data_IF_241731327291
#
_entry.id   IF_241731327291
#
_cell.length_a   1.000
_cell.length_b   1.000
_cell.length_c   1.000
_cell.angle_alpha   90.00
_cell.angle_beta   90.00
_cell.angle_gamma   90.00
#
_symmetry.space_group_name_H-M   'P 1'
#
loop_
_entity.id
_entity.type
_entity.pdbx_description
1 polymer ?
#
# COMPACT_ATOMS: atom_id res chain seq x y z
N UNK A 1 8.93 3.06 -25.78
CA UNK A 1 7.76 1.72 -24.52
C UNK A 1 7.09 1.52 -25.75
N UNK A 2 5.83 0.36 -25.33
CA UNK A 2 5.10 -0.13 -26.01
C UNK A 2 3.64 0.77 -25.88
N UNK A 3 2.89 0.75 -26.89
CA UNK A 3 1.75 1.42 -26.48
C UNK A 3 0.94 1.56 -25.48
N UNK A 4 1.19 0.08 -24.67
CA UNK A 4 0.54 -0.25 -23.47
C UNK A 4 0.70 0.15 -22.11
N UNK A 5 2.52 0.56 -21.83
CA UNK A 5 3.14 1.28 -20.85
C UNK A 5 3.13 2.77 -20.98
N UNK A 6 2.42 3.73 -20.19
CA UNK A 6 2.18 4.88 -19.92
C UNK A 6 3.49 5.41 -19.53
N UNK A 7 4.13 4.72 -18.56
CA UNK A 7 4.89 5.03 -17.67
C UNK A 7 5.78 3.61 -16.88
N UNK A 8 7.41 3.61 -16.40
CA UNK A 8 7.85 2.93 -15.71
C UNK A 8 8.45 3.84 -14.15
N UNK A 9 8.28 3.47 -13.40
CA UNK A 9 8.26 4.28 -12.25
C UNK A 9 9.37 2.96 -11.45
N UNK A 10 10.60 3.70 -11.11
CA UNK A 10 11.44 3.79 -10.47
C UNK A 10 11.58 4.27 -8.87
N UNK A 11 11.72 3.05 -8.31
CA UNK A 11 12.09 3.10 -6.82
C UNK A 11 12.77 4.20 -6.20
N UNK A 12 12.33 5.09 -5.17
CA UNK A 12 13.53 5.75 -4.15
C UNK A 12 13.62 5.11 -2.89
N UNK A 13 14.99 4.87 -2.31
CA UNK A 13 15.52 4.20 -1.07
C UNK A 13 14.65 4.92 0.12
N UNK A 14 14.23 4.68 1.06
CA UNK A 14 14.08 5.48 2.09
C UNK A 14 14.56 5.15 3.53
N UNK A 15 14.66 5.31 4.24
CA UNK A 15 14.85 4.69 5.44
C UNK A 15 13.84 5.16 6.52
N UNK A 16 13.45 4.37 7.17
CA UNK A 16 12.16 4.62 7.69
C UNK A 16 12.33 4.01 9.45
N UNK A 17 13.84 4.03 9.31
CA UNK A 17 14.02 3.93 11.07
C UNK A 17 14.99 2.51 11.05
N UNK A 18 14.70 1.38 11.73
CA UNK A 18 15.14 -0.49 11.16
C UNK A 18 15.15 -0.85 9.87
N UNK A 19 14.59 -0.38 8.95
CA UNK A 19 14.43 -0.49 7.78
C UNK A 19 14.21 0.24 6.54
N UNK A 20 15.12 -0.12 5.57
CA UNK A 20 15.00 0.76 4.18
C UNK A 20 13.84 -0.42 3.32
N UNK A 21 12.80 1.00 2.63
CA UNK A 21 11.97 0.55 1.96
C UNK A 21 12.30 1.36 0.39
N UNK A 22 11.13 0.59 -0.83
CA UNK A 22 11.51 1.22 -1.90
C UNK A 22 10.37 2.01 -1.89
N UNK A 23 10.44 3.21 -2.31
CA UNK A 23 9.16 4.27 -2.42
C UNK A 23 8.71 4.21 -3.83
N UNK A 24 7.94 3.86 -4.26
CA UNK A 24 7.65 3.59 -5.54
C UNK A 24 6.42 4.99 -5.79
N UNK A 25 5.40 5.10 -5.49
CA UNK A 25 4.32 6.28 -5.44
C UNK A 25 4.45 7.81 -4.30
N UNK A 26 4.51 8.82 -3.86
CA UNK A 26 4.18 9.38 -5.77
C UNK A 26 5.59 9.78 -6.19
N UNK A 27 5.37 9.30 -7.73
CA UNK A 27 6.17 9.80 -8.33
C UNK A 27 6.27 10.93 -9.43
N UNK A 28 7.08 11.31 -10.50
CA UNK A 28 7.03 12.72 -11.15
C UNK A 28 5.77 12.02 -12.01
N UNK A 29 5.99 10.78 -12.94
CA UNK A 29 5.46 10.44 -13.64
C UNK A 29 3.95 9.66 -13.83
N UNK A 30 3.69 9.75 -12.59
CA UNK A 30 2.24 9.47 -11.78
C UNK A 30 2.42 9.82 -10.26
N UNK A 31 1.53 10.57 -10.00
CA UNK A 31 1.31 10.86 -9.07
C UNK A 31 0.17 9.86 -7.90
N UNK A 32 -0.20 9.76 -8.42
CA UNK A 32 -1.45 8.45 -8.33
C UNK A 32 -1.50 7.38 -9.41
N UNK A 33 -2.27 6.56 -9.19
CA UNK A 33 -2.60 5.33 -10.05
C UNK A 33 -4.06 4.59 -9.60
N UNK A 34 -5.48 4.98 -10.16
CA UNK A 34 -6.51 4.89 -9.25
C UNK A 34 -6.38 5.90 -8.05
N UNK A 35 -7.22 5.74 -7.09
CA UNK A 35 -6.84 6.52 -5.66
C UNK A 35 -5.56 5.77 -5.21
N UNK A 36 -4.34 4.99 -5.01
CA UNK A 36 -3.18 4.85 -4.91
C UNK A 36 -2.65 6.05 -5.12
N UNK A 37 -2.39 6.63 -3.58
CA UNK A 37 -1.28 8.08 -4.06
C UNK A 37 0.22 7.55 -3.00
N UNK A 38 0.38 6.19 -2.19
CA UNK A 38 1.68 6.07 -1.99
C UNK A 38 1.90 4.72 -1.86
N UNK A 39 3.29 3.93 -2.21
CA UNK A 39 3.72 2.68 -2.52
C UNK A 39 4.80 2.91 -1.86
N UNK A 40 4.86 1.92 -0.55
CA UNK A 40 6.28 1.29 -0.07
C UNK A 40 6.55 -0.24 -0.66
N UNK A 41 7.86 -0.74 -1.00
CA UNK A 41 7.69 -2.24 -0.40
C UNK A 41 9.42 -2.08 -0.11
N UNK A 42 8.45 -3.49 1.56
CA UNK A 42 9.55 -3.29 2.35
C UNK A 42 10.50 -4.77 2.06
N UNK A 43 11.28 -4.74 2.80
CA UNK A 43 11.93 -5.68 2.05
C UNK A 43 11.79 -7.15 0.90
N UNK A 44 12.29 -8.06 0.49
CA UNK A 44 12.89 -8.91 1.94
C UNK A 44 13.86 -8.27 2.42
N UNK A 45 13.71 -8.34 3.95
CA UNK A 45 14.62 -7.90 4.89
C UNK A 45 14.72 -8.57 5.93
N UNK A 46 16.04 -9.15 6.64
CA UNK A 46 16.43 -9.97 7.73
C UNK A 46 16.34 -8.73 8.95
N UNK A 47 15.84 -9.33 10.03
CA UNK A 47 15.83 -8.34 11.30
C UNK A 47 16.07 -9.70 12.81
N UNK A 48 17.30 -9.28 12.80
CA UNK A 48 18.13 -10.20 13.47
C UNK A 48 17.21 -10.51 14.83
N UNK A 49 17.17 -11.18 16.01
CA UNK A 49 16.74 -11.55 17.34
C UNK A 49 17.22 -10.13 17.69
N UNK A 50 15.76 -9.38 18.71
CA UNK A 50 16.40 -8.36 19.80
C UNK A 50 16.16 -7.03 18.68
N UNK A 51 16.06 -7.34 17.33
CA UNK A 51 15.89 -6.19 16.50
C UNK A 51 14.33 -6.08 15.75
N UNK A 52 13.88 -4.91 15.62
CA UNK A 52 12.36 -4.91 14.96
C UNK A 52 12.08 -3.43 14.26
N UNK A 53 11.06 -3.84 13.76
CA UNK A 53 10.00 -2.19 12.81
C UNK A 53 9.49 -1.89 14.12
N UNK A 54 10.12 -0.49 14.35
CA UNK A 54 9.65 0.55 15.73
C UNK A 54 8.72 2.24 14.81
N UNK A 55 7.68 1.77 14.15
CA UNK A 55 6.89 2.96 13.68
C UNK A 55 6.40 3.55 14.54
N UNK A 56 6.96 4.48 15.55
CA UNK A 56 5.92 5.69 16.67
C UNK A 56 4.76 5.92 15.77
N UNK A 57 4.01 6.25 17.28
CA UNK A 57 2.87 6.70 16.93
C UNK A 57 2.67 8.20 16.09
N UNK A 58 2.06 7.92 14.90
CA UNK A 58 1.65 9.15 13.92
C UNK A 58 0.48 9.50 13.49
N UNK A 59 0.06 10.71 12.97
CA UNK A 59 -1.28 10.54 12.16
C UNK A 59 -1.47 10.16 11.02
N UNK A 60 -2.66 9.98 10.39
CA UNK A 60 -3.04 10.20 8.84
C UNK A 60 -4.49 11.27 8.94
N UNK A 61 -4.60 11.92 7.65
CA UNK A 61 -5.98 12.00 7.32
C UNK A 61 -6.17 11.79 5.43
N UNK A 62 -7.64 11.42 5.27
CA UNK A 62 -8.09 11.91 4.23
C UNK A 62 -7.47 10.79 3.65
N UNK A 63 -7.24 9.21 3.98
CA UNK A 63 -6.58 8.13 3.74
C UNK A 63 -7.02 6.73 3.93
N UNK A 64 -6.61 6.08 3.25
CA UNK A 64 -6.42 4.94 4.07
C UNK A 64 -5.53 4.16 3.80
N UNK A 65 -5.12 3.54 4.91
CA UNK A 65 -3.39 2.39 4.87
C UNK A 65 -3.58 1.10 4.61
N UNK A 66 -3.39 0.56 3.46
CA UNK A 66 -3.13 -0.99 3.56
C UNK A 66 -2.00 -1.77 3.44
N UNK A 67 -1.62 -2.39 4.26
CA UNK A 67 -0.31 -3.35 4.85
C UNK A 67 -0.74 -4.82 4.35
N UNK A 68 0.11 -5.25 3.30
CA UNK A 68 -0.13 -6.69 2.37
C UNK A 68 1.39 -7.36 2.91
N UNK A 69 1.75 -8.50 4.07
CA UNK A 69 3.13 -9.12 3.97
C UNK A 69 3.12 -10.22 3.30
N UNK A 70 4.13 -10.67 2.58
CA UNK A 70 4.69 -11.94 1.92
C UNK A 70 5.39 -12.91 3.29
N UNK A 71 5.85 -12.23 3.76
CA UNK A 71 6.69 -12.79 4.96
C UNK A 71 6.77 -11.94 6.54
N UNK A 72 6.72 -12.51 7.50
CA UNK A 72 7.14 -11.63 8.84
C UNK A 72 5.58 -10.92 9.42
N UNK A 73 6.14 -10.23 10.37
CA UNK A 73 4.76 -10.10 11.27
C UNK A 73 5.04 -8.71 11.77
N UNK A 74 3.83 -7.77 11.90
CA UNK A 74 4.00 -6.58 12.01
C UNK A 74 2.20 -6.38 12.86
N UNK A 75 2.88 -5.63 14.35
CA UNK A 75 1.41 -5.00 15.37
C UNK A 75 1.13 -3.80 15.19
N UNK A 76 0.04 -3.56 14.78
CA UNK A 76 -0.74 -2.47 14.67
C UNK A 76 -1.40 -2.21 16.14
N UNK A 77 -1.30 -0.86 16.15
CA UNK A 77 -2.05 -0.14 17.29
C UNK A 77 -2.39 1.55 16.57
N UNK A 78 -3.58 1.43 17.16
CA UNK A 78 -4.45 3.35 16.70
C UNK A 78 -5.04 3.54 18.08
N UNK A 79 -5.44 4.89 17.65
CA UNK A 79 -6.30 5.81 18.70
C UNK A 79 -7.59 5.25 18.78
N UNK A 80 -8.42 4.01 17.90
CA UNK A 80 -9.47 3.70 18.07
C UNK A 80 -9.43 2.78 19.21
N UNK A 81 -8.37 2.43 19.13
CA UNK A 81 -7.79 1.14 20.45
C UNK A 81 -7.69 -0.36 19.77
N UNK A 82 -7.34 -0.49 18.70
CA UNK A 82 -7.34 -1.43 17.97
C UNK A 82 -6.12 -2.03 18.13
N UNK A 83 -5.81 -3.31 18.55
CA UNK A 83 -4.37 -4.13 18.51
C UNK A 83 -4.77 -5.32 17.75
N UNK A 84 -3.96 -5.36 16.78
CA UNK A 84 -3.86 -6.19 15.81
C UNK A 84 -2.41 -6.94 15.38
N UNK A 85 -2.22 -7.96 15.13
CA UNK A 85 -0.99 -8.78 14.42
C UNK A 85 -1.35 -9.29 12.91
N UNK A 86 -1.02 -8.48 12.33
CA UNK A 86 -0.78 -9.01 10.60
C UNK A 86 0.20 -9.82 10.80
N UNK A 87 -0.23 -10.86 9.81
CA UNK A 87 1.03 -12.00 8.98
C UNK A 87 0.58 -12.20 7.57
N UNK A 88 1.79 -13.49 6.73
CA UNK A 88 1.46 -12.98 5.96
C UNK A 88 0.08 -13.48 5.32
N UNK A 89 -0.46 -12.98 3.85
CA UNK A 89 -1.63 -12.87 3.26
C UNK A 89 -2.80 -11.85 4.04
N UNK A 90 -3.06 -11.69 4.72
CA UNK A 90 -3.57 -10.78 5.90
C UNK A 90 -3.79 -9.35 5.22
N UNK A 91 -4.71 -8.30 5.46
CA UNK A 91 -5.37 -7.54 5.00
C UNK A 91 -5.21 -6.39 6.40
N UNK A 92 -4.47 -5.74 6.46
CA UNK A 92 -4.96 -4.24 7.47
C UNK A 92 -5.43 -3.34 6.50
N UNK A 93 -6.34 -3.09 6.92
CA UNK A 93 -7.02 -1.79 6.25
C UNK A 93 -7.62 -0.91 7.33
N UNK A 94 -7.06 0.45 7.46
CA UNK A 94 -7.13 1.46 8.08
C UNK A 94 -7.76 3.10 7.71
N UNK A 95 -8.85 3.17 7.92
CA UNK A 95 -9.46 4.54 7.22
C UNK A 95 -9.25 5.46 8.08
N UNK A 96 -8.55 6.34 7.80
CA UNK A 96 -8.26 7.16 8.24
C UNK A 96 -9.59 8.87 8.37
N UNK A 97 -9.65 8.72 7.60
CA UNK A 97 -10.96 9.86 7.28
C UNK A 97 -10.28 11.39 8.04
N UNK A 98 -11.25 11.84 8.84
CA UNK A 98 -10.45 12.74 9.93
C UNK A 98 -9.95 12.78 10.57
N UNK A 99 -9.36 11.75 10.93
CA UNK A 99 -8.22 11.63 11.32
C UNK A 99 -8.15 10.38 12.39
N UNK A 100 -6.80 9.34 12.29
CA UNK A 100 -6.37 8.33 12.83
C UNK A 100 -5.04 8.66 13.36
N UNK A 101 -4.60 8.45 14.66
CA UNK A 101 -3.22 8.19 15.14
C UNK A 101 -2.80 7.07 15.15
N UNK A 102 -1.82 5.91 14.99
CA UNK A 102 -1.14 4.98 14.85
C UNK A 102 -0.04 4.47 14.83
N UNK A 103 0.67 3.17 15.03
CA UNK A 103 1.83 2.52 15.41
C UNK A 103 1.99 1.31 14.80
N UNK A 104 3.41 0.98 13.85
CA UNK A 104 3.70 0.13 13.85
C UNK A 104 4.74 -0.77 14.29
N UNK A 105 4.90 -1.79 15.16
CA UNK A 105 5.91 -2.36 15.53
C UNK A 105 5.78 -3.85 15.24
N UNK A 106 7.20 -4.60 15.54
CA UNK A 106 7.50 -6.07 15.31
C UNK A 106 6.53 -6.62 16.49
N UNK A 107 5.83 -8.00 16.76
CA UNK A 107 5.22 -8.19 17.91
C UNK A 107 6.69 -8.74 18.46
N UNK A 108 6.32 -8.84 19.98
CA UNK A 108 7.38 -9.13 20.85
C UNK A 108 7.61 -10.66 20.74
N UNK A 109 7.18 -11.63 20.56
CA UNK A 109 7.59 -12.88 20.28
C UNK A 109 8.51 -13.32 19.20
N UNK A 110 8.14 -12.03 17.71
CA UNK A 110 8.99 -12.12 16.60
C UNK A 110 10.03 -11.47 16.75
N UNK A 111 9.95 -10.48 17.60
CA UNK A 111 11.47 -9.85 18.14
C UNK A 111 12.52 -10.33 18.48
N UNK A 112 11.80 -11.35 19.86
CA UNK A 112 12.79 -11.66 20.45
C UNK A 112 13.46 -13.09 19.17
N UNK A 113 12.95 -13.60 18.36
CA UNK A 113 13.16 -14.80 17.05
C UNK A 113 13.73 -14.41 16.41
N UNK A 114 13.51 -13.17 16.03
CA UNK A 114 14.09 -12.23 14.99
C UNK A 114 13.17 -12.39 13.64
N UNK A 115 12.87 -12.02 12.55
CA UNK A 115 12.16 -12.17 11.37
C UNK A 115 12.91 -12.18 9.87
N UNK A 116 12.15 -12.27 8.68
CA UNK A 116 12.38 -12.07 7.45
C UNK A 116 10.78 -10.91 7.30
N UNK A 117 11.20 -10.12 7.10
CA UNK A 117 9.73 -8.86 6.89
C UNK A 117 9.98 -8.83 5.29
N UNK A 118 8.85 -9.13 4.19
CA UNK A 118 8.92 -8.22 3.52
C UNK A 118 7.16 -8.25 2.86
N UNK A 119 6.87 -6.94 1.61
CA UNK A 119 5.53 -7.08 2.25
C UNK A 119 5.71 -5.48 1.17
N UNK A 120 4.13 -5.10 0.99
CA UNK A 120 3.95 -3.90 0.82
C UNK A 120 2.77 -3.18 1.74
N UNK A 121 3.11 -1.62 1.53
CA UNK A 121 2.67 -0.48 2.73
C UNK A 121 2.15 0.31 1.59
N UNK A 122 0.37 0.61 1.22
CA UNK A 122 0.01 1.56 0.74
C UNK A 122 -0.89 2.52 1.11
N UNK A 123 -1.37 3.54 0.80
CA UNK A 123 -2.18 4.40 1.03
C UNK A 123 -3.18 4.80 -0.03
N UNK A 124 -4.27 4.50 -0.32
CA UNK A 124 -5.78 4.98 -0.84
C UNK A 124 -5.92 6.01 -0.50
N UNK A 125 -6.29 7.34 -1.29
CA UNK A 125 -6.42 8.60 -1.02
C UNK A 125 -8.24 8.42 -1.13
N UNK A 126 -9.01 9.21 -0.45
CA UNK A 126 -10.38 8.67 -0.22
C UNK A 126 -10.85 9.68 -1.08
N UNK A 127 -12.30 9.43 -1.98
CA UNK A 127 -12.78 10.50 -2.38
C UNK A 127 -13.41 11.68 -1.84
N UNK A 128 -13.73 12.99 -2.29
CA UNK A 128 -14.31 13.90 -1.95
C UNK A 128 -14.88 13.86 -0.59
N UNK A 129 -16.38 12.90 -0.99
CA UNK A 129 -17.62 12.67 0.14
C UNK A 129 -17.17 12.09 0.92
N UNK A 130 -16.37 11.28 1.06
CA UNK A 130 -15.57 10.33 2.15
C UNK A 130 -14.26 11.01 2.92
N UNK A 131 -13.46 12.04 2.57
CA UNK A 131 -12.36 12.75 2.74
C UNK A 131 -12.27 13.21 4.53
N UNK A 132 -13.62 13.03 5.29
CA UNK A 132 -13.56 13.84 6.57
C UNK A 132 -14.46 12.41 7.17
N UNK A 133 -14.40 11.25 6.64
CA UNK A 133 -15.26 10.10 7.31
C UNK A 133 -14.74 9.44 8.41
N UNK A 134 -15.48 8.97 9.65
CA UNK A 134 -15.16 8.34 10.74
C UNK A 134 -13.79 7.69 10.74
N UNK A 135 -12.83 7.60 11.25
CA UNK A 135 -11.55 6.89 10.95
C UNK A 135 -12.36 5.25 12.16
N UNK A 136 -11.95 4.38 10.44
CA UNK A 136 -11.79 2.75 11.25
C UNK A 136 -11.04 2.17 10.76
N UNK A 137 -10.88 0.82 11.32
CA UNK A 137 -10.19 -0.54 11.23
C UNK A 137 -10.40 -1.60 10.99
N UNK A 138 -10.11 -2.40 9.83
CA UNK A 138 -10.38 -3.71 9.43
C UNK A 138 -9.38 -4.84 8.97
N UNK A 139 -9.90 -6.01 9.83
CA UNK A 139 -8.34 -7.03 9.66
C UNK A 139 -9.26 -8.09 8.93
N UNK A 140 -8.77 -8.34 7.88
CA UNK A 140 -8.85 -9.45 6.96
C UNK A 140 -7.83 -10.54 7.04
N UNK A 141 -8.34 -11.76 7.96
CA UNK A 141 -6.93 -12.82 7.67
C UNK A 141 -7.08 -13.20 6.38
N UNK A 142 -6.24 -13.63 6.00
CA UNK A 142 -5.67 -14.54 4.51
C UNK A 142 -7.12 -15.83 4.38
N UNK A 143 -7.97 -16.56 4.76
CA UNK A 143 -8.60 -17.20 4.29
C UNK A 143 -9.83 -16.66 4.30
N UNK A 144 -10.59 -14.93 4.69
CA UNK A 144 -11.63 -14.21 4.09
C UNK A 144 -11.44 -13.68 2.65
N UNK A 145 -10.19 -13.55 2.17
CA UNK A 145 -9.98 -13.22 1.01
C UNK A 145 -10.48 -14.16 -0.40
N UNK A 146 -10.71 -13.66 -1.04
CA UNK A 146 -10.95 -14.28 -2.81
C UNK A 146 -9.99 -14.78 -2.55
N UNK A 147 -9.53 -15.93 -3.15
CA UNK A 147 -8.50 -16.63 -4.44
C UNK A 147 -8.64 -17.30 -5.03
N UNK A 148 -8.44 -17.26 -6.55
CA UNK A 148 -8.63 -18.17 -7.78
C UNK A 148 -7.27 -18.49 -8.08
N UNK A 149 -7.42 -19.03 -9.24
CA UNK A 149 -6.28 -19.32 -9.94
C UNK A 149 -6.66 -19.35 -11.83
N UNK A 150 -6.32 -18.84 -12.58
CA UNK A 150 -6.47 -18.29 -13.89
C UNK A 150 -5.08 -18.69 -14.76
N UNK A 151 -4.96 -19.52 -15.52
CA UNK A 151 -4.03 -19.72 -16.40
C UNK A 151 -2.64 -19.82 -15.87
N UNK A 152 -2.86 -20.80 -14.07
CA UNK A 152 -1.46 -21.53 -13.75
C UNK A 152 -1.23 -20.16 -12.84
N UNK A 153 -1.56 -18.77 -12.86
CA UNK A 153 -1.68 -17.68 -11.99
C UNK A 153 -2.12 -17.54 -10.55
N UNK A 154 -1.82 -17.37 -9.36
CA UNK A 154 -2.50 -18.23 -8.19
C UNK A 154 -2.73 -16.09 -7.99
N UNK A 155 -4.03 -15.61 -8.09
CA UNK A 155 -4.33 -14.65 -7.42
C UNK A 155 -5.14 -14.40 -6.13
N UNK A 156 -4.88 -13.17 -4.76
CA UNK A 156 -5.46 -12.90 -4.14
C UNK A 156 -6.27 -11.39 -4.28
N UNK A 157 -7.72 -11.45 -4.05
CA UNK A 157 -7.80 -10.00 -4.08
C UNK A 157 -8.10 -9.59 -2.85
N UNK A 158 -7.15 -8.61 -2.73
CA UNK A 158 -6.82 -7.69 -2.05
C UNK A 158 -7.95 -6.52 -1.30
N UNK A 159 -8.23 -6.12 -2.37
CA UNK A 159 -9.56 -4.75 -1.97
C UNK A 159 -10.10 -4.57 -3.28
N UNK A 160 -11.40 -4.44 -3.55
CA UNK A 160 -12.12 -4.33 -4.62
C UNK A 160 -12.77 -4.97 -5.32
N UNK A 161 -12.91 -4.82 -6.44
CA UNK A 161 -13.17 -6.12 -7.82
C UNK A 161 -12.04 -6.55 -8.46
N UNK A 162 -11.27 -7.95 -8.79
CA UNK A 162 -10.65 -8.02 -9.79
C UNK A 162 -10.97 -10.03 -10.56
N UNK A 163 -11.32 -9.73 -11.94
CA UNK A 163 -11.04 -11.15 -12.48
C UNK A 163 -12.77 -11.91 -11.73
N UNK A 164 -13.95 -11.60 -12.35
CA UNK A 164 -15.09 -11.84 -11.46
C UNK A 164 -14.93 -12.52 -10.03
N UNK A 165 -14.37 -11.55 -8.95
CA UNK A 165 -13.95 -11.89 -7.88
C UNK A 165 -13.85 -10.66 -6.87
N UNK A 166 -14.50 -10.32 -5.73
CA UNK A 166 -14.89 -9.45 -4.74
C UNK A 166 -14.54 -9.06 -3.61
N UNK A 167 -13.72 -8.75 -3.14
CA UNK A 167 -12.84 -8.35 -2.00
C UNK A 167 -13.82 -8.03 -0.40
N UNK A 168 -13.97 -8.72 0.41
CA UNK A 168 -14.79 -8.05 1.57
C UNK A 168 -14.59 -7.03 2.13
N UNK A 169 -12.74 -6.12 1.92
CA UNK A 169 -12.60 -5.07 2.43
C UNK A 169 -13.08 -4.10 1.81
N UNK A 170 -13.92 -2.93 2.24
CA UNK A 170 -14.49 -1.26 2.80
C UNK A 170 -13.86 -0.43 1.62
N UNK A 171 -13.94 -0.23 0.43
CA UNK A 171 -13.02 0.52 -0.11
C UNK A 171 -14.33 1.53 -0.66
N UNK A 172 -13.80 2.57 -0.52
CA UNK A 172 -14.56 4.38 -1.02
C UNK A 172 -14.71 4.56 -2.60
N UNK A 173 -14.26 4.14 -3.71
CA UNK A 173 -14.11 4.20 -4.86
C UNK A 173 -13.90 3.03 -5.65
N UNK A 174 -14.24 2.98 -6.69
CA UNK A 174 -14.02 1.30 -7.35
C UNK A 174 -12.27 1.14 -7.43
N UNK A 175 -12.05 -0.32 -6.78
CA UNK A 175 -10.27 -0.13 -6.54
C UNK A 175 -10.42 -1.35 -7.01
N UNK A 176 -8.93 -0.96 -7.57
CA UNK A 176 -8.39 -3.11 -8.06
C UNK A 176 -7.20 -3.32 -6.72
N UNK A 177 -6.79 -4.23 -5.80
CA UNK A 177 -5.71 -4.08 -5.80
C UNK A 177 -5.27 -6.29 -5.32
N UNK A 178 -4.92 -6.31 -6.28
CA UNK A 178 -4.65 -7.97 -6.44
C UNK A 178 -3.10 -8.05 -6.02
N UNK A 179 -3.11 -9.57 -5.26
CA UNK A 179 -1.77 -10.08 -5.23
C UNK A 179 -1.61 -11.11 -5.97
N UNK A 180 -0.74 -11.81 -6.79
CA UNK A 180 -0.44 -12.25 -8.01
C UNK A 180 1.04 -12.85 -8.48
N UNK A 181 0.73 -14.67 -7.53
CA UNK A 181 2.14 -15.31 -7.85
C UNK A 181 1.81 -16.18 -9.16
N UNK A 182 3.08 -15.69 -10.31
CA UNK A 182 3.13 -16.55 -11.04
C UNK A 182 3.83 -17.88 -11.03
N UNK A 183 3.39 -18.78 -11.98
CA UNK A 183 3.97 -20.21 -11.77
C UNK A 183 5.29 -20.12 -12.72
N UNK A 184 6.68 -20.51 -13.32
CA UNK A 184 7.24 -20.62 -14.40
C UNK A 184 6.86 -20.84 -15.38
N UNK A 185 6.88 -19.87 -16.83
CA UNK A 185 6.30 -20.15 -17.76
C UNK A 185 4.47 -19.91 -17.78
N UNK A 186 4.11 -19.12 -17.04
CA UNK A 186 2.46 -18.69 -16.77
C UNK A 186 2.14 -17.47 -17.48
N UNK A 187 1.03 -17.11 -17.96
CA UNK A 187 0.74 -15.93 -18.52
C UNK A 187 -0.76 -15.66 -18.09
N UNK A 188 -1.08 -14.17 -17.74
CA UNK A 188 -2.10 -13.66 -17.25
C UNK A 188 -2.75 -12.56 -18.10
N UNK A 189 -4.01 -12.98 -19.00
CA UNK A 189 -4.74 -11.35 -19.77
C UNK A 189 -4.85 -10.64 -18.70
N UNK A 190 -4.98 -9.37 -18.61
CA UNK A 190 -4.86 -8.07 -17.60
C UNK A 190 -6.17 -7.11 -17.99
N UNK A 191 -7.19 -7.51 -18.79
CA UNK A 191 -8.47 -6.35 -19.13
C UNK A 191 -8.27 -4.96 -18.68
N UNK A 192 -8.58 -4.09 -19.35
CA UNK A 192 -9.23 -3.04 -18.88
C UNK A 192 -10.20 -2.76 -18.34
N UNK A 193 -10.82 -3.91 -17.21
CA UNK A 193 -11.90 -3.27 -16.60
C UNK A 193 -12.04 -2.14 -15.67
N UNK A 194 -10.56 -1.42 -15.50
CA UNK A 194 -10.31 -0.31 -14.49
C UNK A 194 -9.74 0.68 -15.39
N UNK A 195 -10.07 2.15 -14.97
CA UNK A 195 -9.94 3.00 -15.61
C UNK A 195 -7.99 3.19 -15.85
N UNK A 196 -7.68 3.27 -14.63
CA UNK A 196 -6.01 3.19 -14.36
C UNK A 196 -5.62 2.11 -13.20
N UNK A 197 -4.52 1.71 -14.03
CA UNK A 197 -3.93 0.31 -13.73
C UNK A 197 -2.75 0.31 -13.60
N UNK A 198 -1.79 -0.27 -12.52
CA UNK A 198 -0.61 -0.43 -12.98
C UNK A 198 -0.42 -1.75 -12.23
N UNK A 199 1.04 -2.39 -12.56
CA UNK A 199 2.19 -3.62 -12.82
C UNK A 199 3.01 -3.64 -11.81
N UNK A 200 3.23 -3.39 -10.44
CA UNK A 200 4.17 -3.87 -9.77
C UNK A 200 5.02 -5.01 -9.94
N UNK A 201 6.44 -5.07 -9.87
CA UNK A 201 7.05 -6.75 -10.24
C UNK A 201 7.54 -6.43 -8.57
N UNK A 202 6.98 -7.30 -7.13
CA UNK A 202 7.85 -7.56 -6.26
C UNK A 202 9.39 -8.08 -6.26
N UNK A 203 8.70 -9.54 -7.46
CA UNK A 203 10.34 -10.80 -7.24
C UNK A 203 10.21 -11.17 -8.30
N UNK A 204 11.11 -11.95 -8.97
CA UNK A 204 11.33 -12.81 -10.12
C UNK A 204 11.14 -11.84 -11.54
N UNK A 205 10.58 -12.60 -12.53
CA UNK A 205 10.47 -11.99 -13.79
C UNK A 205 9.74 -11.53 -14.88
N UNK A 206 9.33 -10.53 -15.08
CA UNK A 206 7.95 -10.39 -16.02
C UNK A 206 8.24 -9.61 -17.10
N UNK A 207 7.22 -9.72 -18.13
CA UNK A 207 7.05 -9.22 -19.20
C UNK A 207 5.69 -8.31 -19.33
N UNK A 208 5.30 -7.82 -19.99
CA UNK A 208 3.90 -6.99 -20.57
C UNK A 208 3.92 -6.40 -21.67
N UNK A 209 3.08 -7.61 -22.50
CA UNK A 209 2.98 -7.61 -24.06
C UNK A 209 4.95 -7.85 -24.59
N UNK A 210 5.40 -8.72 -23.60
CA UNK A 210 6.58 -9.18 -24.10
C UNK A 210 7.70 -8.20 -23.67
N UNK A 211 7.31 -7.14 -23.42
CA UNK A 211 8.37 -5.99 -22.82
C UNK A 211 8.49 -6.21 -21.68
N UNK A 212 9.90 -6.21 -21.03
CA UNK A 212 10.73 -6.54 -19.84
C UNK A 212 10.08 -5.70 -19.01
N UNK A 213 9.75 -5.69 -17.88
CA UNK A 213 9.66 -4.78 -16.39
C UNK A 213 10.99 -5.53 -15.56
N UNK A 214 11.30 -4.80 -15.00
CA UNK A 214 12.75 -4.43 -14.27
C UNK A 214 12.24 -5.00 -12.37
N UNK A 215 12.58 -5.90 -12.20
CA UNK A 215 12.22 -5.97 -10.81
C UNK A 215 12.41 -4.70 -9.58
N UNK A 216 11.31 -4.81 -8.78
CA UNK A 216 11.10 -3.71 -7.83
C UNK A 216 10.82 -2.44 -8.54
N UNK A 217 10.08 -2.22 -9.42
CA UNK A 217 9.51 -1.47 -10.53
C UNK A 217 7.96 -1.40 -10.93
N UNK A 218 7.91 -0.08 -11.17
CA UNK A 218 6.07 -0.69 -11.32
C UNK A 218 5.71 0.21 -12.97
N UNK A 219 5.18 -0.64 -13.74
CA UNK A 219 4.58 -0.32 -15.33
C UNK A 219 3.42 0.60 -14.79
N UNK A 220 2.51 2.05 -15.12
CA UNK A 220 1.16 2.08 -14.53
C UNK A 220 1.27 1.97 -16.57
N UNK A 221 -0.03 1.33 -16.71
CA UNK A 221 -0.44 0.91 -17.69
C UNK A 221 -1.27 2.01 -18.77
N UNK A 222 -1.46 2.27 -20.12
CA UNK A 222 -2.00 2.71 -20.85
C UNK A 222 -3.95 2.64 -20.72
N UNK A 223 -4.76 3.71 -20.23
CA UNK A 223 -5.81 3.58 -20.13
C UNK A 223 -6.29 2.25 -21.12
N UNK A 224 -8.07 1.51 -21.22
CA UNK A 224 -8.47 1.04 -22.11
C UNK A 224 -7.58 -0.35 -23.22
N UNK A 225 -6.30 -0.11 -22.75
CA UNK A 225 -5.54 -1.82 -23.74
C UNK A 225 -5.76 -3.09 -22.74
N UNK A 226 -6.48 -3.81 -22.56
CA UNK A 226 -5.99 -5.71 -22.20
C UNK A 226 -4.35 -5.53 -22.32
N UNK A 227 -3.61 -6.16 -21.52
CA UNK A 227 -2.48 -6.40 -21.61
C UNK A 227 -1.93 -8.00 -21.51
N UNK A 228 -0.91 -8.72 -22.13
CA UNK A 228 -0.46 -9.94 -21.58
C UNK A 228 0.40 -9.77 -20.42
N UNK A 229 0.49 -10.42 -19.46
CA UNK A 229 1.36 -9.89 -18.36
C UNK A 229 1.84 -11.62 -18.35
N UNK A 230 3.18 -12.05 -18.42
CA UNK A 230 4.23 -13.14 -18.66
C UNK A 230 5.50 -13.71 -18.19
N UNK A 231 5.33 -14.42 -16.91
CA UNK A 231 6.64 -14.66 -16.61
C UNK A 231 7.29 -15.93 -17.09
N UNK A 232 9.17 -15.99 -17.18
CA UNK A 232 9.43 -17.45 -17.65
C UNK A 232 9.63 -18.08 -16.19
N UNK A 233 10.35 -17.58 -15.28
CA UNK A 233 10.85 -18.14 -14.30
C UNK A 233 10.11 -17.99 -12.97
N UNK A 234 9.26 -17.52 -12.94
CA UNK A 234 7.77 -17.30 -11.65
C UNK A 234 8.35 -16.36 -11.16
N UNK A 235 7.27 -15.37 -10.80
CA UNK A 235 7.01 -13.84 -10.27
C UNK A 235 6.22 -13.62 -9.29
N UNK A 236 6.57 -12.84 -8.47
CA UNK A 236 5.43 -12.06 -7.17
C UNK A 236 4.88 -10.82 -7.85
N UNK A 237 3.78 -11.27 -7.94
CA UNK A 237 3.59 -9.04 -8.74
C UNK A 237 1.89 -8.48 -8.35
N UNK A 238 2.50 -7.29 -7.76
CA UNK A 238 0.91 -6.77 -7.24
C UNK A 238 0.04 -5.86 -8.61
N UNK A 239 -0.90 -5.87 -8.45
CA UNK A 239 -1.71 -5.54 -9.89
C UNK A 239 -2.57 -4.60 -8.94
N UNK A 240 -2.57 -3.17 -9.43
CA UNK A 240 -3.28 -2.33 -8.85
C UNK A 240 -3.65 -0.86 -9.60
N UNK A 241 -4.63 -0.63 -8.57
CA UNK A 241 -5.06 0.45 -9.88
C UNK A 241 -7.02 0.86 -9.17
N UNK A 242 -8.00 1.33 -10.23
CA UNK A 242 -9.50 1.96 -9.77
C UNK A 242 -9.59 2.80 -10.31
N UNK A 243 -10.94 3.52 -9.97
CA UNK A 243 -11.72 4.47 -10.89
C UNK A 243 -10.61 5.95 -10.53
N UNK A 244 -10.35 6.74 -11.29
CA UNK A 244 -9.28 7.95 -11.68
C UNK A 244 -10.23 8.58 -10.22
N UNK A 245 -9.81 9.24 -8.55
CA UNK A 245 -10.10 10.45 -8.13
C UNK A 245 -10.55 11.31 -8.84
N UNK A 246 -11.47 12.18 -8.85
CA UNK A 246 -11.94 13.63 -8.81
C UNK A 246 -11.33 14.41 -7.60
N UNK A 247 -10.54 15.78 -8.40
CA UNK A 247 -10.22 16.72 -7.86
C UNK A 247 -8.22 16.22 -7.63
N UNK A 248 -7.61 17.43 -6.84
CA UNK A 248 -6.43 17.29 -6.89
C UNK A 248 -6.40 16.82 -5.36
N UNK A 249 -4.88 16.01 -4.99
CA UNK A 249 -4.69 15.44 -3.78
C UNK A 249 -3.85 15.93 -3.29
N UNK A 250 -3.39 17.00 -2.46
CA UNK A 250 -2.19 17.19 -2.07
C UNK A 250 -1.88 15.89 -0.74
N UNK A 251 -0.70 15.66 -0.88
CA UNK A 251 0.00 15.14 -0.39
C UNK A 251 1.38 16.36 0.91
N UNK A 252 1.47 15.79 2.05
CA UNK A 252 2.60 16.44 2.84
C UNK A 252 2.88 15.77 4.04
N UNK A 253 3.93 14.98 3.90
CA UNK A 253 4.17 14.21 5.05
C UNK A 253 3.31 12.89 5.04
N UNK A 254 2.60 12.83 6.35
CA UNK A 254 1.22 11.55 6.69
C UNK A 254 0.03 12.30 6.51
N UNK A 255 -0.32 13.45 5.83
CA UNK A 255 -1.76 13.97 5.55
C UNK A 255 -1.84 14.03 3.61
N UNK A 256 -3.31 13.60 3.21
CA UNK A 256 -3.31 13.78 2.18
C UNK A 256 -4.57 14.10 2.25
N UNK A 257 -5.15 15.42 1.40
CA UNK A 257 -6.08 16.12 1.54
C UNK A 257 -6.49 16.98 0.12
N UNK A 258 -7.91 17.18 -0.07
CA UNK A 258 -8.39 18.30 -1.04
C UNK A 258 -7.79 19.71 -1.44
N UNK A 259 -7.28 20.03 -0.02
CA UNK A 259 -7.37 21.48 0.51
C UNK A 259 -6.37 21.68 0.78
N UNK A 260 -5.22 22.79 0.78
CA UNK A 260 -3.96 22.73 1.29
C UNK A 260 -4.21 22.91 2.86
N UNK A 261 -5.46 23.91 3.20
CA UNK A 261 -6.09 24.65 4.43
C UNK A 261 -6.40 23.40 5.19
N UNK A 262 -6.79 22.12 4.88
CA UNK A 262 -7.12 20.60 5.42
C UNK A 262 -5.54 20.64 5.93
N UNK A 263 -4.60 20.50 5.08
CA UNK A 263 -3.31 19.52 5.76
C UNK A 263 -2.65 20.90 6.60
N UNK A 264 -2.71 22.13 6.52
CA UNK A 264 -2.08 23.24 7.46
C UNK A 264 -2.92 22.52 8.98
N UNK A 265 -4.66 22.41 9.03
CA UNK A 265 -5.57 22.20 10.31
C UNK A 265 -5.03 21.32 10.86
N UNK A 266 -4.85 20.00 10.14
CA UNK A 266 -3.89 19.22 10.68
C UNK A 266 -2.57 19.08 10.77
N UNK A 267 -1.95 19.40 10.53
CA UNK A 267 -0.13 19.94 10.86
C UNK A 267 -0.39 20.60 12.33
N UNK A 268 -1.44 21.89 12.20
CA UNK A 268 -1.66 22.31 13.69
C UNK A 268 -2.24 21.17 14.87
N UNK A 269 -3.27 20.90 14.62
CA UNK A 269 -3.85 19.53 15.19
C UNK A 269 -2.76 18.44 16.05
N UNK A 270 -1.93 18.30 15.05
CA UNK A 270 -0.50 17.07 15.69
C UNK A 270 0.16 17.87 16.13
N UNK A 271 0.86 19.34 16.27
CA UNK A 271 1.75 19.64 16.64
C UNK A 271 0.77 20.42 17.87
N UNK A 272 0.03 20.52 18.57
CA UNK A 272 -0.40 20.56 19.71
C UNK A 272 -1.09 19.50 20.36
N UNK A 273 -1.46 18.25 19.81
CA UNK A 273 -1.44 16.65 20.39
C UNK A 273 -2.95 16.88 20.44
N UNK A 274 -3.96 17.55 19.78
CA UNK A 274 -4.91 17.16 19.47
C UNK A 274 -5.90 16.31 18.22
N UNK A 275 -5.12 15.27 18.31
CA UNK A 275 -5.43 14.21 17.07
C UNK A 275 -5.75 12.73 18.09
N UNK A 276 -6.03 12.80 19.19
CA UNK A 276 -6.18 11.38 19.48
C UNK A 276 -4.40 10.80 19.98
N UNK A 277 -3.89 9.99 20.85
CA UNK A 277 -3.11 8.85 20.90
C UNK A 277 -3.46 7.82 21.02
N UNK A 278 -2.45 6.71 20.99
CA UNK A 278 -2.48 5.44 20.82
C UNK A 278 -2.77 4.93 22.31
N UNK A 279 -3.33 3.88 22.98
CA UNK A 279 -3.43 3.40 24.21
C UNK A 279 -2.40 3.19 24.45
N UNK A 280 -1.97 3.13 26.07
CA UNK A 280 -0.44 3.02 26.04
C UNK A 280 0.95 3.48 25.67
N UNK A 281 0.75 4.01 24.28
CA UNK A 281 1.99 4.52 23.89
C UNK A 281 1.94 6.13 24.41
N UNK A 282 3.27 6.66 25.12
CA UNK A 282 3.80 8.10 25.34
C UNK A 282 4.70 8.69 24.39
N UNK A 283 5.06 7.99 22.73
CA UNK A 283 5.90 8.73 22.13
C UNK A 283 5.19 8.76 20.90
N UNK A 284 5.54 9.85 19.90
CA UNK A 284 5.19 10.30 18.69
C UNK A 284 6.25 10.81 17.77
N UNK A 285 6.07 10.85 16.49
CA UNK A 285 6.88 11.29 15.39
C UNK A 285 6.60 13.06 15.55
N UNK A 286 7.25 13.34 15.55
CA UNK A 286 6.92 15.24 15.68
C UNK A 286 6.96 15.42 13.81
N UNK A 287 6.48 16.38 13.33
CA UNK A 287 6.65 17.16 12.25
C UNK A 287 7.98 17.08 11.80
N UNK A 288 8.55 16.57 10.68
CA UNK A 288 9.60 17.17 10.35
C UNK A 288 9.95 18.47 9.88
N UNK A 289 11.11 19.02 10.35
CA UNK A 289 11.64 20.25 10.32
C UNK A 289 11.68 20.84 9.44
N UNK A 290 11.10 22.06 8.66
CA UNK A 290 11.01 22.55 7.22
C UNK A 290 12.60 22.75 6.81
N UNK A 291 13.31 22.15 6.34
CA UNK A 291 14.34 22.22 5.89
C UNK A 291 14.67 24.05 5.17
N UNK A 292 15.77 24.67 5.55
CA UNK A 292 15.86 25.96 5.02
C UNK A 292 16.16 25.93 3.76
N UNK A 293 15.31 26.88 2.72
CA UNK A 293 15.56 26.38 1.25
C UNK A 293 16.63 27.36 1.18
#
# INVERSE_FOLDING_TARGET
MSESIKAVLKPHIRDIGNLQVRRVLPAMAARLVGPFIFFDHMGPAELPPGTGLDVRPHPHIGLATVTYLFEGAILHRDSLGSLQAIVPGDVNWMTAGRGIVHSERTPEDVRERGQTIHGIQTWVALPLEHETTEPSFEHHPAASLPKLTRDGVALTVIAGDAFGARSPVTTFSRTLYVAAEFAAGTMLGFDAEHEERAVYLAQGDLTIDGQPLEAEQMAVLAPGQAVTLASRDGARVMLLGGAKLAGERFIEWNFVASTREAIEAAKLAWTEQRMGSVPGETEWIPLPERKPR
#
